data_IF_167424479797
#
_entry.id   IF_167424479797
#
_cell.length_a   1.000
_cell.length_b   1.000
_cell.length_c   1.000
_cell.angle_alpha   90.00
_cell.angle_beta   90.00
_cell.angle_gamma   90.00
#
_symmetry.space_group_name_H-M   'P 1'
#
loop_
_entity.id
_entity.type
_entity.pdbx_description
1 polymer ?
#
# COMPACT_ATOMS: atom_id res chain seq x y z
N UNK A 1 55.01 27.85 -28.39
CA UNK A 1 54.52 29.14 -28.60
C UNK A 1 53.34 28.75 -29.39
N UNK A 2 52.16 29.91 -28.59
CA UNK A 2 51.05 29.67 -29.78
C UNK A 2 49.89 28.54 -29.11
N UNK A 3 48.58 28.97 -27.84
CA UNK A 3 47.55 28.57 -27.53
C UNK A 3 46.91 28.18 -28.62
N UNK A 4 45.51 27.62 -28.49
CA UNK A 4 44.28 27.63 -28.64
C UNK A 4 43.40 26.77 -27.64
N UNK A 5 42.89 27.73 -26.68
CA UNK A 5 41.92 27.79 -25.71
C UNK A 5 40.32 27.09 -26.76
N UNK A 6 39.88 26.17 -26.10
CA UNK A 6 38.27 25.64 -26.94
C UNK A 6 37.53 25.60 -25.38
N UNK A 7 36.90 26.26 -24.99
CA UNK A 7 35.63 26.26 -24.67
C UNK A 7 34.63 25.43 -24.58
N UNK A 8 34.37 24.42 -23.63
CA UNK A 8 33.59 23.47 -23.80
C UNK A 8 32.45 23.61 -23.21
N UNK A 9 31.38 23.74 -23.47
CA UNK A 9 29.92 24.23 -22.93
C UNK A 9 29.42 23.96 -21.43
N UNK A 10 28.90 24.85 -20.71
CA UNK A 10 28.36 23.92 -19.97
C UNK A 10 26.73 23.71 -20.41
N UNK A 11 26.27 22.41 -19.98
CA UNK A 11 25.28 21.56 -20.80
C UNK A 11 24.11 21.93 -18.91
N UNK A 12 23.65 22.56 -18.27
CA UNK A 12 22.44 22.51 -17.09
C UNK A 12 21.15 21.90 -17.70
N UNK A 13 21.69 20.56 -17.15
CA UNK A 13 20.54 19.40 -17.27
C UNK A 13 19.45 19.83 -15.98
N UNK A 14 18.66 20.21 -16.57
CA UNK A 14 17.22 20.84 -15.23
C UNK A 14 16.21 19.35 -15.09
N UNK A 15 17.13 18.81 -14.48
CA UNK A 15 16.03 17.14 -14.05
C UNK A 15 15.49 17.60 -13.54
N UNK A 16 13.78 18.58 -13.62
CA UNK A 16 12.79 18.75 -12.62
C UNK A 16 12.28 17.24 -13.40
N UNK A 17 12.29 16.33 -12.19
CA UNK A 17 12.19 15.07 -12.64
C UNK A 17 10.40 15.03 -11.91
N UNK A 18 9.28 15.45 -13.07
CA UNK A 18 7.92 15.71 -12.97
C UNK A 18 7.25 15.01 -11.90
N UNK A 19 6.99 15.13 -10.61
CA UNK A 19 6.04 14.55 -9.65
C UNK A 19 5.17 13.93 -10.51
N UNK A 20 5.39 13.34 -10.89
CA UNK A 20 3.64 12.08 -11.07
C UNK A 20 3.36 11.91 -10.12
N UNK A 21 1.64 12.37 -9.92
CA UNK A 21 0.75 12.07 -8.81
C UNK A 21 0.68 10.57 -8.67
N UNK A 22 0.68 9.65 -7.67
CA UNK A 22 0.46 8.34 -7.34
C UNK A 22 -0.36 7.52 -8.42
N UNK A 23 0.22 7.45 -9.69
CA UNK A 23 -0.32 6.21 -10.40
C UNK A 23 -0.83 5.08 -10.34
N UNK A 24 -0.18 4.37 -9.08
CA UNK A 24 -0.38 3.04 -9.00
C UNK A 24 -0.54 2.82 -7.41
N UNK A 25 -1.74 1.81 -6.86
CA UNK A 25 -1.84 1.65 -6.14
C UNK A 25 -0.34 1.16 -5.25
N UNK A 26 -0.29 1.36 -3.61
CA UNK A 26 0.82 0.93 -2.76
C UNK A 26 1.17 -0.56 -2.41
N UNK A 27 2.45 -0.60 -2.81
CA UNK A 27 2.77 -2.59 -2.55
C UNK A 27 3.13 -2.19 -0.49
N UNK A 28 2.00 -3.31 -0.07
CA UNK A 28 2.20 -3.78 1.08
C UNK A 28 3.12 -4.53 1.48
N UNK A 29 3.84 -4.73 2.00
CA UNK A 29 4.90 -5.27 2.65
C UNK A 29 4.88 -6.70 1.44
N UNK A 30 5.60 -6.74 0.23
CA UNK A 30 5.60 -7.25 -0.90
C UNK A 30 3.94 -7.57 -1.50
N UNK A 31 2.95 -7.40 -0.86
CA UNK A 31 1.49 -7.34 -1.59
C UNK A 31 1.06 -6.37 -2.65
N UNK A 32 0.38 -6.86 -3.78
CA UNK A 32 -0.40 -5.74 -4.09
C UNK A 32 -1.59 -6.13 -4.68
N UNK A 33 -2.62 -4.96 -4.83
CA UNK A 33 -3.77 -5.34 -5.15
C UNK A 33 -4.34 -5.79 -6.75
N UNK A 34 -5.07 -7.13 -6.48
CA UNK A 34 -5.19 -7.77 -7.70
C UNK A 34 -3.59 -9.14 -7.62
N UNK A 35 -3.43 -9.55 -6.84
CA UNK A 35 -2.87 -10.77 -6.48
C UNK A 35 -4.05 -11.63 -6.05
N UNK A 36 -3.70 -12.89 -6.59
CA UNK A 36 -4.17 -14.13 -6.60
C UNK A 36 -4.05 -14.39 -4.61
N UNK A 37 -4.46 -15.38 -4.46
CA UNK A 37 -4.90 -15.62 -2.60
C UNK A 37 -2.92 -16.41 -2.33
N UNK A 38 -2.88 -17.37 -3.28
CA UNK A 38 -1.46 -17.49 -3.07
C UNK A 38 -0.13 -17.15 -3.38
N UNK A 39 -0.06 -16.07 -4.11
CA UNK A 39 0.54 -15.33 -4.06
C UNK A 39 0.68 -14.24 -3.29
N UNK A 40 -0.42 -13.65 -2.51
CA UNK A 40 -0.32 -12.73 -1.39
C UNK A 40 0.47 -13.63 -0.09
N UNK A 41 0.24 -14.92 -0.32
CA UNK A 41 0.66 -15.69 0.75
C UNK A 41 2.53 -15.80 0.32
N UNK A 42 2.62 -16.40 -0.78
CA UNK A 42 4.27 -16.07 -1.42
C UNK A 42 4.74 -14.76 -0.89
N UNK A 43 4.28 -13.74 -1.03
CA UNK A 43 4.76 -12.75 -0.98
C UNK A 43 4.73 -11.60 0.14
N UNK A 44 4.22 -11.92 0.86
CA UNK A 44 3.69 -11.21 2.29
C UNK A 44 5.13 -11.57 3.43
N UNK A 45 6.33 -10.25 3.02
CA UNK A 45 6.81 -10.65 3.29
C UNK A 45 7.90 -10.28 5.05
N UNK A 46 5.98 -11.09 5.77
CA UNK A 46 6.12 -10.84 7.25
C UNK A 46 6.16 -11.69 8.20
N UNK A 47 6.79 -12.01 9.40
CA UNK A 47 6.74 -13.76 9.90
C UNK A 47 5.37 -13.53 10.44
N UNK A 48 4.77 -14.72 10.56
CA UNK A 48 3.71 -15.06 11.58
C UNK A 48 2.71 -15.94 10.98
N UNK A 49 1.41 -15.82 11.56
CA UNK A 49 0.60 -17.09 11.34
C UNK A 49 -0.67 -16.83 10.73
N UNK A 50 -0.95 -17.72 9.45
CA UNK A 50 -1.72 -17.08 8.87
C UNK A 50 -3.18 -18.18 9.01
N UNK A 51 -4.21 -17.07 8.85
CA UNK A 51 -5.72 -18.17 9.31
C UNK A 51 -6.53 -17.64 7.77
N UNK A 52 -7.33 -18.49 7.81
CA UNK A 52 -8.90 -18.07 6.50
C UNK A 52 -9.91 -18.04 6.96
N UNK A 53 -10.51 -17.36 6.52
CA UNK A 53 -12.02 -17.45 6.71
C UNK A 53 -13.03 -17.44 5.20
N UNK A 54 -13.72 -18.21 5.61
CA UNK A 54 -14.63 -18.12 4.37
C UNK A 54 -15.90 -17.88 4.25
N UNK A 55 -16.46 -16.77 4.33
CA UNK A 55 -17.89 -16.48 4.50
C UNK A 55 -18.42 -16.16 3.04
N UNK A 56 -18.75 -14.98 3.04
CA UNK A 56 -19.30 -15.00 1.58
C UNK A 56 -18.08 -14.67 0.40
N UNK A 57 -17.19 -14.02 0.83
CA UNK A 57 -16.15 -13.84 -0.20
C UNK A 57 -14.46 -14.49 0.66
N UNK A 58 -13.45 -14.81 -0.23
CA UNK A 58 -12.67 -15.10 0.84
C UNK A 58 -11.66 -14.40 1.78
N UNK A 59 -11.29 -14.66 2.68
CA UNK A 59 -10.47 -13.46 3.60
C UNK A 59 -9.20 -14.17 3.95
N UNK A 60 -8.57 -13.77 3.72
CA UNK A 60 -6.74 -14.52 4.72
C UNK A 60 -6.88 -13.28 5.85
N UNK A 61 -6.39 -13.84 6.77
CA UNK A 61 -6.32 -13.47 8.33
C UNK A 61 -4.48 -13.85 8.67
N UNK A 62 -4.03 -12.52 8.80
CA UNK A 62 -2.46 -12.67 9.25
C UNK A 62 -2.30 -12.39 10.56
N UNK A 63 -1.49 -13.12 11.41
CA UNK A 63 -1.20 -12.31 13.23
C UNK A 63 -0.01 -12.56 12.88
N UNK A 64 0.90 -11.27 13.69
CA UNK A 64 2.52 -11.68 14.23
C UNK A 64 2.54 -12.96 14.76
N UNK A 65 3.92 -13.61 15.31
CA UNK A 65 4.04 -13.99 15.82
C UNK A 65 5.47 -13.38 17.00
N UNK A 66 5.50 -12.00 16.50
CA UNK A 66 6.44 -10.75 17.24
C UNK A 66 5.48 -10.19 17.97
N UNK A 67 6.30 -9.86 19.29
CA UNK A 67 5.77 -8.69 20.05
C UNK A 67 6.19 -7.50 19.36
N UNK A 68 7.25 -7.12 18.85
CA UNK A 68 7.19 -6.03 18.38
C UNK A 68 7.34 -6.04 16.99
N UNK A 69 6.85 -5.99 15.43
CA UNK A 69 6.91 -5.65 14.28
C UNK A 69 6.06 -4.30 13.79
N UNK A 70 6.73 -4.72 12.09
CA UNK A 70 6.04 -3.73 11.44
C UNK A 70 5.09 -3.84 11.37
N UNK A 71 4.14 -5.57 11.59
CA UNK A 71 3.02 -5.25 10.98
C UNK A 71 2.07 -6.03 12.49
N UNK A 72 1.02 -5.73 13.00
CA UNK A 72 0.66 -6.80 14.52
C UNK A 72 -0.23 -7.83 13.25
N UNK A 73 -1.14 -7.40 12.90
CA UNK A 73 -2.38 -8.12 11.95
C UNK A 73 -2.44 -7.38 10.86
N UNK A 74 -2.69 -8.29 9.80
CA UNK A 74 -3.44 -7.97 8.11
C UNK A 74 -4.96 -8.95 7.90
N UNK A 75 -4.94 -8.34 7.05
CA UNK A 75 -6.31 -9.03 6.83
C UNK A 75 -6.22 -8.16 4.96
N UNK A 76 -6.78 -9.40 3.93
CA UNK A 76 -6.73 -9.53 3.39
C UNK A 76 -7.78 -9.98 2.03
N UNK A 77 -8.86 -9.49 1.60
CA UNK A 77 -10.24 -9.63 1.23
C UNK A 77 -10.11 -9.91 -0.17
N UNK A 78 -10.56 -10.84 -1.20
CA UNK A 78 -10.42 -11.64 -2.35
C UNK A 78 -11.88 -11.58 -2.44
N UNK A 79 -12.08 -10.65 -3.75
CA UNK A 79 -13.04 -11.08 -4.60
C UNK A 79 -13.13 -11.52 -5.62
N UNK A 80 -13.54 -12.71 -6.51
CA UNK A 80 -13.35 -13.28 -7.66
C UNK A 80 -12.20 -13.49 -7.82
N UNK A 81 -11.24 -14.01 -6.44
CA UNK A 81 -9.88 -14.49 -6.42
C UNK A 81 -8.98 -13.82 -6.71
N UNK A 82 -8.79 -12.78 -6.77
CA UNK A 82 -8.41 -11.35 -6.82
C UNK A 82 -8.26 -10.61 -5.75
N UNK A 83 -7.35 -9.81 -4.70
CA UNK A 83 -7.29 -9.28 -3.93
C UNK A 83 -7.60 -7.64 -4.09
N UNK A 84 -8.58 -6.99 -3.31
CA UNK A 84 -9.58 -5.95 -3.87
C UNK A 84 -9.05 -4.98 -2.09
N UNK A 85 -8.76 -5.70 -1.03
CA UNK A 85 -8.65 -5.18 0.01
C UNK A 85 -7.84 -5.79 1.34
N UNK A 86 -7.13 -4.71 1.42
CA UNK A 86 -5.89 -4.66 2.78
C UNK A 86 -6.37 -4.30 3.91
N UNK A 87 -6.53 -5.01 5.21
CA UNK A 87 -6.33 -3.87 6.24
C UNK A 87 -5.55 -4.26 7.27
N UNK A 88 -4.75 -3.14 8.12
CA UNK A 88 -3.72 -4.07 8.95
C UNK A 88 -3.39 -2.82 10.18
N UNK A 89 -3.24 -3.26 11.14
CA UNK A 89 -2.73 -2.82 12.20
C UNK A 89 -0.51 -2.56 11.48
N UNK A 90 -0.35 -1.48 11.85
CA UNK A 90 1.13 -1.16 11.65
C UNK A 90 1.73 -0.68 12.51
N UNK A 91 2.92 -0.43 13.00
CA UNK A 91 3.74 0.42 13.60
C UNK A 91 3.98 2.11 12.82
N UNK A 92 3.76 2.71 13.89
CA UNK A 92 3.79 4.08 13.45
C UNK A 92 5.21 4.59 12.26
N UNK A 93 6.04 3.53 12.62
CA UNK A 93 7.21 3.91 10.99
C UNK A 93 7.15 3.60 10.16
N UNK A 94 5.80 2.84 9.44
CA UNK A 94 5.43 1.89 8.27
C UNK A 94 5.08 2.46 7.02
N UNK A 95 5.65 2.36 6.28
CA UNK A 95 6.17 3.64 5.33
C UNK A 95 4.51 3.99 4.56
N UNK A 96 3.62 3.07 4.80
CA UNK A 96 2.09 3.00 4.30
C UNK A 96 1.25 4.33 5.36
N UNK A 97 2.12 4.13 6.66
CA UNK A 97 1.44 5.12 7.25
C UNK A 97 1.94 6.83 7.13
N UNK A 98 3.17 6.94 6.71
CA UNK A 98 3.55 8.33 5.94
C UNK A 98 3.14 8.36 4.50
N UNK A 99 2.37 7.76 3.80
CA UNK A 99 1.58 8.09 2.84
C UNK A 99 0.09 8.56 3.14
N UNK A 100 0.05 8.16 4.16
CA UNK A 100 -1.45 8.63 4.98
C UNK A 100 -2.81 8.75 3.84
N UNK A 101 -3.50 9.48 3.57
CA UNK A 101 -4.61 9.12 2.86
C UNK A 101 -4.04 9.60 1.42
N UNK A 102 -4.50 8.56 0.69
CA UNK A 102 -3.77 8.67 -0.61
C UNK A 102 -5.16 8.08 -1.59
N UNK A 103 -5.35 8.90 -2.97
CA UNK A 103 -6.46 8.50 -3.92
C UNK A 103 -4.99 8.03 -5.22
N UNK A 104 -5.56 7.20 -5.99
CA UNK A 104 -4.78 6.44 -6.81
C UNK A 104 -5.81 6.28 -8.47
N UNK A 105 -5.74 6.10 -9.62
CA UNK A 105 -6.94 5.82 -10.05
C UNK A 105 -7.41 4.49 -9.90
N UNK A 106 -6.81 3.43 -9.11
CA UNK A 106 -7.31 2.53 -8.81
C UNK A 106 -7.35 1.91 -7.07
N UNK A 107 -7.01 2.47 -6.35
CA UNK A 107 -6.85 2.27 -4.92
C UNK A 107 -7.42 3.43 -4.18
N UNK A 108 -8.31 3.45 -3.33
CA UNK A 108 -8.03 4.50 -1.42
C UNK A 108 -6.84 3.91 -0.66
N UNK A 109 -6.23 4.51 -0.09
CA UNK A 109 -5.44 4.41 1.15
C UNK A 109 -5.61 5.09 2.33
N UNK A 110 -6.48 5.09 3.42
CA UNK A 110 -6.32 5.42 4.23
C UNK A 110 -5.66 4.78 5.75
N UNK A 111 -5.09 6.10 6.50
CA UNK A 111 -4.46 5.35 8.15
C UNK A 111 -4.92 6.70 9.16
N UNK A 112 -5.62 5.56 10.04
CA UNK A 112 -5.91 6.12 11.40
C UNK A 112 -5.67 5.73 12.30
N UNK A 113 -5.58 7.11 13.48
CA UNK A 113 -5.40 5.89 14.70
C UNK A 113 -6.15 4.18 15.11
N UNK A 114 -5.16 3.92 15.48
CA UNK A 114 -5.26 2.28 15.93
C UNK A 114 -5.12 1.86 17.34
N UNK A 115 -4.90 0.56 17.83
CA UNK A 115 -4.47 0.09 19.02
C UNK A 115 -3.20 0.84 19.95
N UNK A 116 -3.51 1.17 20.76
CA UNK A 116 -1.87 1.75 21.76
C UNK A 116 -1.75 2.90 20.66
N UNK A 117 -0.35 2.43 20.35
CA UNK A 117 0.55 3.24 19.45
C UNK A 117 0.53 3.24 18.06
N UNK A 118 -0.10 1.75 17.40
CA UNK A 118 -0.36 1.42 16.41
C UNK A 118 -1.00 2.35 15.87
N UNK A 119 -0.90 2.21 13.91
CA UNK A 119 -2.17 2.76 13.10
C UNK A 119 -2.85 2.08 12.63
N UNK A 120 -4.47 2.28 12.50
CA UNK A 120 -4.95 1.17 11.54
C UNK A 120 -5.35 1.64 10.36
N UNK A 121 -4.40 1.16 9.27
CA UNK A 121 -4.65 1.23 7.93
C UNK A 121 -4.81 0.29 6.91
N UNK A 122 -5.74 1.11 5.96
CA UNK A 122 -6.61 0.35 4.75
C UNK A 122 -5.93 0.63 3.26
N UNK A 123 -6.31 -0.09 2.54
CA UNK A 123 -5.95 -0.03 0.98
C UNK A 123 -7.50 -0.65 -0.05
N UNK A 124 -8.25 -0.35 -0.27
CA UNK A 124 -9.10 -0.21 -0.87
C UNK A 124 -9.57 -0.37 -2.59
N UNK A 125 -9.59 -1.40 -3.00
CA UNK A 125 -9.84 -0.72 -5.06
C UNK A 125 -10.90 -0.24 -4.33
N UNK A 126 -11.04 0.88 -6.27
CA UNK A 126 -12.29 1.74 -6.40
C UNK A 126 -13.01 1.03 -6.91
N UNK A 127 -12.66 0.45 -8.02
CA UNK A 127 -13.72 -0.52 -8.68
C UNK A 127 -14.14 -1.97 -8.10
N UNK A 128 -14.41 -1.96 -6.97
CA UNK A 128 -15.00 -2.80 -5.82
C UNK A 128 -16.03 -2.52 -5.68
N UNK A 129 -17.23 -3.42 -6.08
CA UNK A 129 -19.05 -2.95 -5.26
C UNK A 129 -19.22 -3.08 -4.07
N UNK A 130 -18.32 -3.94 -3.80
CA UNK A 130 -18.56 -4.53 -2.35
C UNK A 130 -18.49 -3.52 -1.05
N UNK A 131 -17.30 -2.72 -1.83
CA UNK A 131 -16.31 -1.60 -1.19
C UNK A 131 -16.80 -0.13 -1.50
N UNK A 132 -17.67 0.05 -2.86
CA UNK A 132 -17.87 1.22 -3.21
C UNK A 132 -18.48 2.03 -1.81
N UNK A 133 -19.29 2.44 -1.13
CA UNK A 133 -20.04 3.12 -0.19
C UNK A 133 -18.22 3.00 1.03
N UNK A 134 -17.77 2.38 1.46
CA UNK A 134 -16.71 2.85 2.19
C UNK A 134 -15.38 3.91 1.68
N UNK A 135 -15.07 3.30 0.28
CA UNK A 135 -14.58 4.37 -0.92
C UNK A 135 -15.10 5.80 -0.95
N UNK A 136 -16.17 5.85 -0.97
CA UNK A 136 -16.91 7.13 -0.95
C UNK A 136 -16.90 7.61 0.15
N UNK A 137 -17.33 6.86 1.40
CA UNK A 137 -17.18 7.87 2.65
C UNK A 137 -15.96 8.21 3.22
N UNK A 138 -14.83 7.62 2.66
CA UNK A 138 -13.49 7.60 3.07
C UNK A 138 -12.68 8.72 2.03
N UNK A 139 -13.90 8.72 0.47
CA UNK A 139 -13.24 10.65 -0.12
C UNK A 139 -13.69 11.64 0.21
N UNK A 140 -14.66 11.51 0.99
CA UNK A 140 -16.02 12.58 1.42
C UNK A 140 -14.66 13.12 2.86
N UNK A 141 -14.16 12.22 3.74
CA UNK A 141 -13.99 12.93 5.30
C UNK A 141 -12.96 13.60 5.00
N UNK A 142 -11.92 13.66 3.98
CA UNK A 142 -10.46 13.75 3.51
C UNK A 142 -11.27 15.18 2.57
#
# INVERSE_FOLDING_TARGET
MRYRLAIVLLVASLAAACKGGAREAPVFHGVRLGMAPKDVRERFDQKGTWGTAATKELTLTWNTTEAQGPVATAQFEFHNGMLVAVRSDVAPVDPLVARGFAVTDSSVTDCQPGIGTRKSCRILARDCADHAEEVKALMSAH
#
